data_IF_490370426837
#
_entry.id   IF_490370426837
#
_cell.length_a   1.000
_cell.length_b   1.000
_cell.length_c   1.000
_cell.angle_alpha   90.00
_cell.angle_beta   90.00
_cell.angle_gamma   90.00
#
_symmetry.space_group_name_H-M   'P 1'
#
loop_
_entity.id
_entity.type
_entity.pdbx_description
1 polymer ?
#
# COMPACT_ATOMS: atom_id res chain seq x y z
N UNK A 1 12.26 -8.13 -17.11
CA UNK A 1 11.95 -8.85 -16.14
C UNK A 1 12.06 -7.50 -14.61
N UNK A 2 11.28 -6.60 -14.24
CA UNK A 2 11.38 -5.72 -13.16
C UNK A 2 11.11 -5.99 -11.35
N UNK A 3 12.07 -6.21 -11.41
CA UNK A 3 12.55 -6.42 -9.58
C UNK A 3 12.08 -5.05 -8.87
N UNK A 4 11.04 -5.43 -8.12
CA UNK A 4 10.18 -4.12 -7.43
C UNK A 4 10.72 -4.35 -6.08
N UNK A 5 11.64 -2.91 -5.71
CA UNK A 5 11.67 -3.15 -4.06
C UNK A 5 10.16 -2.83 -3.13
N UNK A 6 9.95 -3.54 -2.44
CA UNK A 6 8.67 -4.25 -1.47
C UNK A 6 8.91 -3.34 0.30
N UNK A 7 8.18 -1.83 0.30
CA UNK A 7 8.23 -1.58 1.30
C UNK A 7 6.91 -1.39 2.16
N UNK A 8 7.67 -2.57 3.56
CA UNK A 8 6.31 -2.96 3.89
C UNK A 8 6.39 -2.30 5.08
N UNK A 9 5.01 -2.04 5.76
CA UNK A 9 4.55 -1.47 7.04
C UNK A 9 3.54 -1.88 7.60
N UNK A 10 3.68 -2.86 8.56
CA UNK A 10 2.89 -3.63 9.56
C UNK A 10 2.23 -2.70 10.73
N UNK A 11 0.91 -2.03 10.31
CA UNK A 11 -0.02 -0.90 10.58
C UNK A 11 -1.31 -1.57 11.70
N UNK A 12 -0.77 -2.46 12.35
CA UNK A 12 -1.92 -3.61 12.70
C UNK A 12 -2.49 -3.08 14.46
N UNK A 13 -1.23 -2.72 15.17
CA UNK A 13 -0.33 -2.84 15.87
C UNK A 13 -0.36 -0.96 16.28
N UNK A 14 -1.02 -0.23 15.01
CA UNK A 14 -0.20 1.13 15.37
C UNK A 14 -1.96 2.13 15.45
N UNK A 15 -1.63 2.73 16.60
CA UNK A 15 -3.12 3.62 16.28
C UNK A 15 -3.20 5.36 15.59
N UNK A 16 -4.22 5.03 15.09
CA UNK A 16 -4.75 6.54 14.58
C UNK A 16 -4.62 7.69 15.27
N UNK A 17 -3.70 8.48 14.60
CA UNK A 17 -3.12 8.98 12.66
C UNK A 17 -1.87 7.86 12.78
N UNK A 18 -1.51 7.52 13.40
CA UNK A 18 -0.11 6.50 13.01
C UNK A 18 0.37 6.18 11.68
N UNK A 19 -0.86 5.21 11.36
CA UNK A 19 -0.77 4.44 10.26
C UNK A 19 -0.75 5.49 8.89
N UNK A 20 -1.53 6.74 9.28
CA UNK A 20 -1.62 7.50 7.73
C UNK A 20 -0.50 8.32 7.83
N UNK A 21 -0.08 9.02 9.04
CA UNK A 21 1.14 9.81 8.86
C UNK A 21 2.22 8.29 8.69
N UNK A 22 2.60 7.70 8.55
CA UNK A 22 3.86 6.94 8.20
C UNK A 22 3.92 6.61 6.85
N UNK A 23 2.07 6.92 6.19
CA UNK A 23 2.21 5.94 4.54
C UNK A 23 2.35 7.02 4.26
N UNK A 24 1.58 8.04 4.27
CA UNK A 24 2.25 9.34 3.73
C UNK A 24 3.90 9.26 3.30
N UNK A 25 4.62 9.75 4.12
CA UNK A 25 6.23 9.31 4.25
C UNK A 25 6.53 8.39 3.13
N UNK A 26 5.60 7.05 3.03
CA UNK A 26 6.59 6.20 2.20
C UNK A 26 6.29 6.53 1.17
N UNK A 27 4.27 7.36 0.21
CA UNK A 27 4.25 7.79 -0.69
C UNK A 27 5.16 9.11 -1.06
N UNK A 28 5.67 9.61 -0.74
CA UNK A 28 6.55 10.76 -0.87
C UNK A 28 8.14 9.99 -1.08
N UNK A 29 8.26 9.03 -0.83
CA UNK A 29 9.72 8.39 -1.08
C UNK A 29 9.63 7.64 -2.33
N UNK A 30 8.38 6.63 -2.47
CA UNK A 30 7.81 6.07 -3.88
C UNK A 30 8.90 6.17 -4.78
N UNK A 31 9.45 5.55 -5.58
CA UNK A 31 9.46 5.58 -7.06
C UNK A 31 9.29 4.00 -8.40
N UNK A 32 9.07 4.84 -9.55
CA UNK A 32 8.76 3.39 -10.41
C UNK A 32 9.49 2.31 -9.93
N UNK A 33 10.69 1.96 -9.38
CA UNK A 33 10.94 0.16 -8.96
C UNK A 33 10.69 0.07 -7.17
N UNK A 34 9.71 0.88 -7.11
CA UNK A 34 9.60 0.82 -5.47
C UNK A 34 7.83 0.30 -5.38
N UNK A 35 7.30 -0.65 -4.70
CA UNK A 35 5.77 -0.33 -3.91
C UNK A 35 5.33 -0.72 -2.69
N UNK A 36 4.67 -0.05 -2.13
CA UNK A 36 4.42 -0.29 -0.93
C UNK A 36 3.28 -0.95 -0.11
N UNK A 37 3.76 -1.99 0.41
CA UNK A 37 2.86 -3.04 1.03
C UNK A 37 2.82 -2.38 2.14
N UNK A 38 1.31 -2.43 2.85
CA UNK A 38 0.82 -2.29 4.15
C UNK A 38 -0.09 -3.28 4.91
N UNK A 39 -0.58 -3.88 6.01
CA UNK A 39 -1.29 -4.91 6.45
C UNK A 39 -1.35 -3.47 7.75
N UNK A 40 -3.04 -3.71 8.09
CA UNK A 40 -4.07 -3.11 8.76
C UNK A 40 -5.17 -3.66 8.61
N UNK A 41 -5.40 -3.73 10.26
CA UNK A 41 -7.15 -4.00 10.77
C UNK A 41 -7.97 -3.48 9.96
N UNK A 42 -8.06 -2.31 9.32
CA UNK A 42 -9.37 -2.02 8.86
C UNK A 42 -8.48 -1.04 7.90
N UNK A 43 -9.71 -0.99 6.58
CA UNK A 43 -9.67 -0.51 5.34
C UNK A 43 -9.17 0.87 5.48
N UNK A 44 -8.03 1.38 5.04
CA UNK A 44 -7.35 2.87 5.55
C UNK A 44 -8.00 3.54 4.14
N UNK A 45 -9.25 3.66 4.15
CA UNK A 45 -9.63 4.81 2.83
C UNK A 45 -9.19 6.12 2.49
N UNK A 46 -8.85 7.15 3.84
CA UNK A 46 -8.64 7.92 3.30
C UNK A 46 -7.22 8.44 2.95
N UNK A 47 -6.57 7.11 2.92
CA UNK A 47 -5.35 6.76 2.20
C UNK A 47 -5.01 6.69 0.60
N UNK A 48 -6.36 5.71 0.70
CA UNK A 48 -6.65 5.23 -0.41
C UNK A 48 -6.96 5.98 -1.44
N UNK A 49 -7.99 7.33 -0.75
CA UNK A 49 -7.82 8.45 -1.73
C UNK A 49 -6.99 9.37 -2.23
N UNK A 50 -6.33 9.26 -1.08
CA UNK A 50 -4.88 10.86 -1.26
C UNK A 50 -4.31 10.00 -2.33
N UNK A 51 -3.82 8.59 -1.96
CA UNK A 51 -2.82 7.91 -3.00
C UNK A 51 -3.61 7.85 -4.62
N UNK A 52 -4.74 7.74 -4.59
CA UNK A 52 -5.71 7.64 -5.93
C UNK A 52 -5.69 9.34 -6.67
N UNK A 53 -5.98 10.19 -6.04
CA UNK A 53 -5.26 11.29 -6.36
C UNK A 53 -4.60 11.91 -7.17
N UNK A 54 -3.10 10.97 -6.22
CA UNK A 54 -1.79 11.91 -6.83
C UNK A 54 -1.53 10.52 -8.00
N UNK A 55 -2.27 10.17 -8.30
CA UNK A 55 -2.14 9.44 -9.45
C UNK A 55 -1.50 7.73 -9.21
N UNK A 56 -1.23 7.64 -7.77
CA UNK A 56 -1.23 5.94 -7.51
C UNK A 56 -1.90 4.96 -8.17
N UNK A 57 -1.67 3.71 -8.45
CA UNK A 57 -2.08 2.97 -8.63
C UNK A 57 -2.71 1.64 -7.53
N UNK A 58 -3.69 2.35 -6.37
CA UNK A 58 -3.89 1.45 -5.37
C UNK A 58 -4.40 0.01 -5.67
N UNK A 59 -4.26 -0.52 -4.56
CA UNK A 59 -4.89 -2.05 -4.29
C UNK A 59 -5.09 -2.50 -2.80
N UNK A 60 -6.73 -2.40 -2.00
CA UNK A 60 -6.74 -3.29 -1.42
C UNK A 60 -7.86 -4.14 -1.19
N UNK A 61 -7.55 -5.39 -0.14
CA UNK A 61 -7.93 -6.10 -0.28
C UNK A 61 -7.60 -7.08 1.23
N UNK A 62 -9.32 -7.67 1.53
CA UNK A 62 -9.46 -7.70 2.86
C UNK A 62 -9.04 -9.85 3.00
N UNK A 63 -8.56 -10.38 3.83
CA UNK A 63 -8.08 -11.38 4.19
C UNK A 63 -8.91 -12.07 5.17
N UNK A 64 -9.21 -13.30 4.76
CA UNK A 64 -10.03 -14.07 5.97
C UNK A 64 -10.10 -14.23 7.20
N UNK A 65 -8.92 -13.64 8.03
CA UNK A 65 -8.99 -12.69 9.54
C UNK A 65 -9.22 -11.88 9.63
N UNK A 66 -9.76 -11.21 8.47
CA UNK A 66 -10.42 -9.52 8.75
C UNK A 66 -9.07 -8.47 8.75
N UNK A 67 -7.53 -8.99 8.46
CA UNK A 67 -6.84 -7.93 7.82
C UNK A 67 -6.88 -7.14 6.69
N UNK A 68 -6.68 -6.09 6.38
CA UNK A 68 -6.34 -5.68 4.82
C UNK A 68 -5.06 -5.64 5.13
N UNK A 69 -4.95 -6.13 3.47
CA UNK A 69 -3.11 -6.16 2.39
C UNK A 69 -3.73 -4.69 1.60
N UNK A 70 -2.58 -3.67 1.94
CA UNK A 70 -3.13 -2.80 0.78
C UNK A 70 -1.41 -2.75 0.06
N UNK A 71 -2.02 -2.52 -1.31
CA UNK A 71 -0.42 -2.08 -2.38
C UNK A 71 -0.76 -1.01 -2.98
N UNK A 72 0.26 -0.07 -2.94
CA UNK A 72 0.50 1.19 -3.52
C UNK A 72 1.32 1.30 -4.48
N UNK A 73 1.52 1.63 -5.86
CA UNK A 73 2.27 1.79 -6.63
C UNK A 73 2.18 3.11 -7.52
N UNK A 74 3.74 3.65 -7.48
CA UNK A 74 3.84 4.63 -8.58
C UNK A 74 3.93 4.35 -9.67
N UNK A 75 4.37 3.32 -10.20
CA UNK A 75 4.14 2.71 -11.32
C UNK A 75 3.04 2.02 -11.91
N UNK A 76 2.12 2.46 -13.55
CA UNK A 76 0.99 1.76 -13.63
C UNK A 76 1.52 0.57 -14.32
N UNK A 77 2.91 0.23 -14.98
CA UNK A 77 2.65 -0.58 -15.57
C UNK A 77 2.42 -1.68 -14.59
N UNK A 78 2.81 -1.89 -13.44
CA UNK A 78 2.90 -3.12 -12.63
C UNK A 78 1.31 -3.50 -12.12
N UNK A 79 1.14 -4.78 -12.15
CA UNK A 79 -0.31 -5.11 -11.99
C UNK A 79 -0.28 -5.59 -10.74
N UNK A 80 -0.45 -4.67 -10.03
CA UNK A 80 -0.62 -4.84 -8.63
C UNK A 80 -1.94 -6.17 -7.59
N UNK A 81 -2.53 -6.54 -8.51
CA UNK A 81 -3.02 -7.99 -8.21
C UNK A 81 -2.47 -9.01 -8.44
N UNK A 82 -1.29 -9.61 -9.34
CA UNK A 82 -0.15 -10.86 -8.82
C UNK A 82 0.92 -10.08 -7.93
N UNK A 83 1.09 -8.83 -8.09
CA UNK A 83 1.82 -9.10 -5.78
C UNK A 83 1.43 -8.88 -5.24
N UNK A 84 0.12 -8.94 -5.08
CA UNK A 84 -0.56 -9.43 -3.91
C UNK A 84 -1.03 -10.67 -3.44
N UNK A 85 -0.64 -11.83 -5.21
CA UNK A 85 -1.06 -13.19 -4.91
C UNK A 85 0.40 -13.32 -4.45
N UNK A 86 1.45 -12.48 -4.37
CA UNK A 86 3.20 -13.00 -4.36
C UNK A 86 3.10 -12.55 -2.64
N UNK A 87 2.36 -11.93 -2.05
CA UNK A 87 2.26 -11.61 -1.01
C UNK A 87 1.84 -12.51 0.63
#
# INVERSE_FOLDING_TARGET
MQNLKKITLDARDLEHPKPLELSIKVLQELDLQSYFYMIHRKNPVPLLDLAAEQGFQVLSKEDTEGDWHILISKNRDVNLAELAAES
#
